data_IF_754636624768
#
_entry.id   IF_754636624768
#
_cell.length_a   1.000
_cell.length_b   1.000
_cell.length_c   1.000
_cell.angle_alpha   90.00
_cell.angle_beta   90.00
_cell.angle_gamma   90.00
#
_symmetry.space_group_name_H-M   'P 1'
#
loop_
_entity.id
_entity.type
_entity.pdbx_description
1 polymer ?
#
# COMPACT_ATOMS: atom_id res chain seq x y z
N UNK A 1 32.73 -9.39 18.66
CA UNK A 1 31.58 -9.86 17.57
C UNK A 1 30.48 -9.14 17.67
N UNK A 2 29.70 -8.58 16.57
CA UNK A 2 28.60 -7.86 16.88
C UNK A 2 27.49 -9.33 17.16
N UNK A 3 27.01 -9.28 18.19
CA UNK A 3 26.01 -9.78 18.75
C UNK A 3 24.99 -9.78 17.50
N UNK A 4 24.34 -10.36 17.06
CA UNK A 4 23.41 -10.82 15.89
C UNK A 4 21.97 -11.08 16.76
N UNK A 5 21.93 -9.70 17.57
CA UNK A 5 20.71 -10.24 18.57
C UNK A 5 20.28 -8.67 18.59
N UNK A 6 18.64 -8.96 17.79
CA UNK A 6 17.72 -7.87 18.18
C UNK A 6 16.61 -7.36 19.30
N UNK A 7 16.25 -6.53 18.84
CA UNK A 7 14.62 -6.35 19.84
C UNK A 7 13.30 -6.87 19.12
N UNK A 8 13.64 -6.63 17.70
CA UNK A 8 12.42 -6.92 17.24
C UNK A 8 13.25 -7.35 15.32
N UNK A 9 12.37 -8.43 14.93
CA UNK A 9 12.80 -9.07 13.74
C UNK A 9 11.65 -8.96 12.88
N UNK A 10 11.70 -7.81 11.94
CA UNK A 10 10.24 -8.10 10.47
C UNK A 10 11.02 -8.81 9.62
N UNK A 11 9.83 -9.96 9.42
CA UNK A 11 10.23 -10.43 8.16
C UNK A 11 9.30 -10.14 6.78
N UNK A 12 10.04 -9.95 5.72
CA UNK A 12 8.94 -9.18 4.72
C UNK A 12 9.72 -7.32 4.81
N UNK A 13 10.55 -7.22 3.52
CA UNK A 13 10.97 -5.88 2.80
C UNK A 13 9.89 -5.35 1.84
N UNK A 14 8.27 -5.49 2.02
CA UNK A 14 7.02 -5.00 1.34
C UNK A 14 6.99 -3.26 2.17
N UNK A 15 5.92 -2.77 1.90
CA UNK A 15 5.51 -1.12 2.46
C UNK A 15 4.91 -1.61 4.31
N UNK A 16 4.51 -2.84 4.04
CA UNK A 16 3.46 -3.33 5.48
C UNK A 16 4.75 -3.70 6.08
N UNK A 17 6.35 -4.72 6.36
CA UNK A 17 7.26 -4.69 6.75
C UNK A 17 7.63 -2.98 7.25
N UNK A 18 8.09 -2.62 6.51
CA UNK A 18 9.12 -1.17 6.72
C UNK A 18 8.43 -0.07 7.39
N UNK A 19 6.75 0.09 7.12
CA UNK A 19 6.03 1.05 7.79
C UNK A 19 5.68 0.55 9.40
N UNK A 20 5.62 -0.76 9.95
CA UNK A 20 5.32 -1.24 10.97
C UNK A 20 7.03 -0.78 11.76
N UNK A 21 7.94 -1.49 11.43
CA UNK A 21 9.30 -1.06 11.23
C UNK A 21 9.38 0.42 11.71
N UNK A 22 9.04 1.39 11.00
CA UNK A 22 9.28 2.54 10.66
C UNK A 22 8.56 3.54 11.92
N UNK A 23 7.16 3.15 12.48
CA UNK A 23 7.00 3.59 13.24
C UNK A 23 7.31 2.57 15.03
N UNK A 24 7.31 1.89 14.82
CA UNK A 24 8.35 1.18 15.72
C UNK A 24 9.28 2.08 16.27
N UNK A 25 10.03 2.19 15.25
CA UNK A 25 11.71 3.31 15.46
C UNK A 25 10.93 4.54 16.09
N UNK A 26 10.32 5.09 15.49
CA UNK A 26 9.79 6.65 15.96
C UNK A 26 9.35 6.18 17.33
N UNK A 27 8.47 5.49 17.69
CA UNK A 27 8.07 5.24 18.79
C UNK A 27 9.18 4.48 19.82
N UNK A 28 10.20 4.32 19.54
CA UNK A 28 10.96 3.36 20.20
C UNK A 28 12.56 3.71 19.93
N UNK A 29 12.98 4.72 19.91
CA UNK A 29 14.20 5.09 19.17
C UNK A 29 15.59 4.22 19.44
N UNK A 30 15.83 3.62 20.44
CA UNK A 30 16.13 2.48 21.35
C UNK A 30 16.55 1.13 20.56
N UNK A 31 15.13 0.74 20.28
CA UNK A 31 15.05 -0.26 19.79
C UNK A 31 16.21 -0.68 18.40
N UNK A 32 17.04 -2.37 18.84
CA UNK A 32 17.62 -2.64 17.52
C UNK A 32 16.52 -3.42 16.71
N UNK A 33 16.10 -2.95 15.59
CA UNK A 33 15.33 -3.71 14.65
C UNK A 33 15.86 -4.16 13.73
N UNK A 34 15.80 -5.50 13.16
CA UNK A 34 15.96 -6.13 11.98
C UNK A 34 15.14 -6.43 11.17
N UNK A 35 15.25 -6.41 9.70
CA UNK A 35 13.95 -6.44 8.92
C UNK A 35 15.16 -7.35 7.71
N UNK A 36 14.29 -8.40 7.35
CA UNK A 36 14.84 -9.23 6.42
C UNK A 36 13.80 -9.49 5.00
N UNK A 37 14.67 -9.38 3.67
CA UNK A 37 13.90 -9.04 2.74
C UNK A 37 14.51 -10.37 1.91
N UNK A 38 13.76 -11.73 1.24
CA UNK A 38 14.42 -12.40 0.34
C UNK A 38 14.29 -11.97 -0.90
N UNK A 39 14.13 -11.17 -1.48
CA UNK A 39 14.61 -10.96 -2.45
C UNK A 39 15.60 -9.23 -2.52
N UNK A 40 16.37 -9.29 -3.87
CA UNK A 40 17.79 -8.17 -3.83
C UNK A 40 17.02 -7.07 -3.35
N UNK A 41 16.06 -6.67 -3.59
CA UNK A 41 15.40 -5.17 -3.26
C UNK A 41 14.47 -5.58 -1.98
N UNK A 42 13.91 -4.16 -2.24
CA UNK A 42 12.66 -4.00 -1.34
C UNK A 42 12.00 -3.67 -2.30
N UNK A 43 10.59 -4.03 -1.65
CA UNK A 43 9.08 -3.54 -2.64
C UNK A 43 9.50 -4.94 -3.56
N UNK A 44 9.57 -6.17 -3.77
CA UNK A 44 10.05 -6.25 -5.09
C UNK A 44 8.73 -7.07 -5.40
N UNK A 45 7.95 -7.38 -4.83
CA UNK A 45 6.56 -7.77 -4.75
C UNK A 45 5.45 -7.13 -4.81
N UNK A 46 4.29 -7.07 -4.22
CA UNK A 46 3.11 -6.33 -4.24
C UNK A 46 3.17 -5.05 -4.51
N UNK A 47 4.45 -4.88 -3.56
CA UNK A 47 4.93 -3.12 -3.21
C UNK A 47 5.05 -2.60 -4.36
N UNK A 48 6.15 -3.45 -5.18
CA UNK A 48 6.45 -2.77 -6.71
C UNK A 48 5.62 -3.08 -7.69
N UNK A 49 4.92 -4.17 -7.61
CA UNK A 49 4.02 -4.20 -8.68
C UNK A 49 2.34 -4.04 -8.57
N UNK A 50 2.10 -2.51 -8.45
CA UNK A 50 0.35 -2.55 -7.87
C UNK A 50 0.28 -1.04 -9.07
N UNK A 51 -0.84 -0.78 -9.37
CA UNK A 51 -1.51 0.56 -9.74
C UNK A 51 -0.93 1.87 -9.37
N UNK A 52 -0.29 1.84 -8.09
CA UNK A 52 -0.14 3.02 -7.62
C UNK A 52 -0.91 4.20 -7.07
N UNK A 53 -1.99 3.78 -6.94
CA UNK A 53 -3.14 4.59 -6.36
C UNK A 53 -3.40 4.91 -5.19
N UNK A 54 -3.64 6.31 -4.83
CA UNK A 54 -3.78 6.45 -3.39
C UNK A 54 -5.06 6.59 -3.42
N UNK A 55 -5.60 5.29 -2.54
CA UNK A 55 -7.39 5.27 -2.58
C UNK A 55 -7.88 6.26 -1.70
N UNK A 56 -9.46 6.46 -1.85
CA UNK A 56 -10.00 7.67 -1.40
C UNK A 56 -10.75 6.79 0.17
N UNK A 57 -10.90 5.54 -0.38
CA UNK A 57 -12.17 4.92 0.52
C UNK A 57 -13.25 5.37 0.10
N UNK A 58 -13.73 5.45 -1.35
CA UNK A 58 -14.87 5.48 -1.70
C UNK A 58 -15.96 4.23 -1.43
N UNK A 59 -15.57 3.25 -1.94
CA UNK A 59 -15.97 1.59 -2.32
C UNK A 59 -16.11 0.74 -1.06
N UNK A 60 -15.34 1.56 0.55
CA UNK A 60 -15.48 0.11 1.65
C UNK A 60 -17.04 0.83 1.94
N UNK A 61 -17.47 -0.21 2.94
CA UNK A 61 -18.38 0.13 3.62
C UNK A 61 -18.16 0.59 4.85
N UNK A 62 -19.41 2.16 5.12
CA UNK A 62 -19.03 3.03 6.12
C UNK A 62 -18.63 2.32 7.77
N UNK A 63 -18.04 3.05 8.71
CA UNK A 63 -17.75 2.63 9.47
C UNK A 63 -16.85 0.96 9.75
N UNK A 64 -16.45 0.41 8.23
CA UNK A 64 -15.46 -0.70 8.89
C UNK A 64 -13.55 -0.18 9.15
N UNK A 65 -13.77 -0.68 9.80
CA UNK A 65 -11.54 -0.71 9.92
C UNK A 65 -10.93 -0.61 8.32
N UNK A 66 -11.75 -1.22 7.10
CA UNK A 66 -11.19 -0.57 5.80
C UNK A 66 -11.15 0.84 5.62
N UNK A 67 -12.57 1.28 5.58
CA UNK A 67 -12.51 2.50 5.14
C UNK A 67 -11.98 3.65 5.99
N UNK A 68 -12.18 3.44 7.48
CA UNK A 68 -11.68 3.60 8.53
C UNK A 68 -9.91 4.39 8.46
N UNK A 69 -9.46 2.95 8.29
CA UNK A 69 -7.92 2.57 7.66
C UNK A 69 -7.63 3.40 6.22
N UNK A 70 -8.46 3.35 5.60
CA UNK A 70 -8.20 4.04 4.07
C UNK A 70 -8.35 5.48 4.30
N UNK A 71 -9.14 6.13 4.77
CA UNK A 71 -8.78 7.68 5.30
C UNK A 71 -8.18 8.31 5.71
N UNK A 72 -7.70 7.33 6.73
CA UNK A 72 -6.61 7.48 7.68
C UNK A 72 -5.21 7.66 7.10
N UNK A 73 -5.80 6.94 6.55
CA UNK A 73 -3.46 6.02 5.68
C UNK A 73 -3.26 7.05 4.59
N UNK A 74 -4.24 7.11 4.26
CA UNK A 74 -4.48 8.66 2.96
C UNK A 74 -3.81 9.69 3.32
N UNK A 75 -4.12 9.84 4.64
CA UNK A 75 -3.83 11.37 5.27
C UNK A 75 -2.16 11.31 5.55
N UNK A 76 -2.18 10.44 6.31
CA UNK A 76 -0.23 10.25 6.86
C UNK A 76 0.16 9.62 5.28
N UNK A 77 0.12 8.73 4.68
CA UNK A 77 0.89 8.76 3.35
C UNK A 77 1.06 10.05 2.51
N UNK A 78 -0.16 10.84 2.41
CA UNK A 78 0.69 12.09 1.39
C UNK A 78 1.17 13.27 2.69
N UNK A 79 0.96 13.08 4.11
CA UNK A 79 1.91 14.04 4.72
C UNK A 79 3.72 13.04 4.94
N UNK A 80 3.41 12.16 4.96
CA UNK A 80 5.03 11.05 4.80
C UNK A 80 5.58 11.61 3.55
N UNK A 81 4.75 11.76 2.83
CA UNK A 81 5.28 12.38 1.13
C UNK A 81 5.93 13.57 1.06
N UNK A 82 4.92 14.14 1.52
CA UNK A 82 5.69 15.64 1.47
C UNK A 82 6.58 16.17 2.36
N UNK A 83 6.86 15.29 3.45
CA UNK A 83 7.83 15.94 4.37
C UNK A 83 9.54 14.78 3.67
N UNK A 84 9.40 13.94 3.37
CA UNK A 84 10.51 13.24 2.94
C UNK A 84 10.56 13.52 0.80
N UNK A 85 9.97 14.40 0.85
CA UNK A 85 10.06 14.46 -1.01
C UNK A 85 9.77 13.46 -1.96
N UNK A 86 8.72 12.74 -1.72
CA UNK A 86 8.35 11.75 -2.63
C UNK A 86 7.25 12.26 -3.60
N UNK A 87 7.90 12.30 -4.91
CA UNK A 87 6.77 12.66 -6.09
C UNK A 87 5.33 12.06 -5.74
N UNK A 88 4.09 12.80 -5.68
CA UNK A 88 3.08 12.33 -5.75
C UNK A 88 1.97 13.54 -6.51
N UNK A 89 0.78 12.88 -7.17
CA UNK A 89 0.05 13.59 -7.48
C UNK A 89 -1.45 13.14 -7.18
N UNK A 90 -2.38 14.10 -6.20
CA UNK A 90 -3.49 14.15 -6.03
C UNK A 90 -4.44 14.70 -7.26
N UNK A 91 -4.28 14.13 -8.11
CA UNK A 91 -4.97 14.31 -9.80
C UNK A 91 -6.69 14.26 -9.82
N UNK A 92 -7.00 13.20 -8.77
CA UNK A 92 -8.47 13.28 -8.94
C UNK A 92 -9.16 11.89 -9.59
N UNK A 93 -9.86 11.22 -9.65
CA UNK A 93 -10.82 10.00 -10.00
C UNK A 93 -12.19 10.34 -10.50
N UNK A 94 -12.55 9.82 -11.72
CA UNK A 94 -14.02 9.61 -12.29
C UNK A 94 -14.58 8.58 -12.14
N UNK A 95 -15.20 8.06 -11.28
CA UNK A 95 -15.64 6.58 -11.67
C UNK A 95 -16.80 6.85 -12.80
N UNK A 96 -16.86 6.31 -13.98
CA UNK A 96 -18.01 6.47 -14.83
C UNK A 96 -18.98 5.38 -15.22
N UNK A 97 -20.60 5.85 -15.17
CA UNK A 97 -21.31 4.96 -15.47
C UNK A 97 -21.42 4.99 -17.10
N UNK A 98 -21.21 3.70 -18.26
CA UNK A 98 -21.53 3.50 -19.32
C UNK A 98 -23.44 3.44 -19.75
N UNK A 99 -24.26 2.91 -18.76
CA UNK A 99 -25.71 2.90 -18.95
C UNK A 99 -26.50 3.42 -17.64
N UNK A 100 -27.59 3.59 -17.46
CA UNK A 100 -28.72 4.19 -16.45
C UNK A 100 -28.44 3.35 -15.24
N UNK A 101 -28.51 2.19 -15.31
CA UNK A 101 -28.06 1.28 -14.45
C UNK A 101 -27.07 1.39 -12.94
N UNK A 102 -25.90 1.51 -14.38
CA UNK A 102 -24.83 2.07 -13.09
C UNK A 102 -24.60 3.72 -12.46
N UNK A 103 -25.26 4.22 -13.68
CA UNK A 103 -25.85 5.69 -12.92
C UNK A 103 -26.41 5.75 -11.71
N UNK A 104 -27.47 4.74 -11.49
CA UNK A 104 -27.88 4.89 -10.36
C UNK A 104 -26.77 4.10 -9.02
N UNK A 105 -25.96 3.25 -9.42
CA UNK A 105 -24.87 3.10 -8.51
C UNK A 105 -23.92 3.86 -8.22
N UNK A 106 -23.89 5.08 -8.76
CA UNK A 106 -22.86 6.17 -8.69
C UNK A 106 -23.35 6.91 -7.63
N UNK A 107 -24.97 7.22 -7.50
CA UNK A 107 -25.65 7.86 -6.28
C UNK A 107 -25.16 7.14 -5.15
N UNK A 108 -25.48 5.62 -4.80
CA UNK A 108 -25.09 4.78 -3.73
C UNK A 108 -23.44 5.22 -3.56
N UNK A 109 -22.72 4.90 -4.38
CA UNK A 109 -20.81 5.50 -4.24
C UNK A 109 -20.99 6.67 -3.60
N UNK A 110 -21.41 8.21 -3.83
CA UNK A 110 -21.40 9.14 -3.76
C UNK A 110 -21.80 9.36 -2.09
N UNK A 111 -22.75 9.02 -2.28
CA UNK A 111 -23.71 8.70 -0.52
C UNK A 111 -22.43 8.15 0.68
N UNK A 112 -22.27 6.81 -0.03
CA UNK A 112 -21.31 5.76 0.74
C UNK A 112 -19.68 6.45 0.96
N UNK A 113 -18.54 7.47 0.17
CA UNK A 113 -18.47 7.94 0.47
C UNK A 113 -18.08 9.32 1.01
N UNK A 114 -19.42 9.97 0.66
CA UNK A 114 -19.76 11.57 2.32
C UNK A 114 -19.72 10.42 3.50
N UNK A 115 -20.49 9.61 3.54
CA UNK A 115 -20.36 8.41 5.11
C UNK A 115 -19.28 8.07 5.47
N UNK A 116 -17.99 8.07 4.43
CA UNK A 116 -16.62 7.82 4.93
C UNK A 116 -15.97 9.03 4.80
N UNK A 117 -16.25 10.67 5.19
CA UNK A 117 -15.49 11.59 5.22
C UNK A 117 -14.82 12.36 4.28
N UNK A 118 -15.30 11.87 2.77
CA UNK A 118 -14.82 12.35 1.57
C UNK A 118 -15.83 13.36 1.15
N UNK A 119 -15.08 14.45 0.60
CA UNK A 119 -15.40 15.98 0.44
C UNK A 119 -15.62 15.90 -0.94
N UNK A 120 -16.08 17.16 -1.83
CA UNK A 120 -16.07 17.06 -2.95
C UNK A 120 -16.59 16.11 -3.99
N UNK A 121 -17.50 15.47 -3.49
CA UNK A 121 -18.26 14.45 -4.13
C UNK A 121 -19.18 14.63 -5.26
N UNK A 122 -18.60 14.91 -6.44
CA UNK A 122 -19.77 15.39 -7.73
C UNK A 122 -20.44 14.48 -8.73
N UNK A 123 -21.59 13.87 -8.94
CA UNK A 123 -22.23 13.64 -10.44
C UNK A 123 -22.30 14.72 -11.43
N UNK A 124 -21.22 14.02 -12.10
CA UNK A 124 -21.43 14.96 -13.59
C UNK A 124 -22.13 14.26 -14.84
N UNK A 125 -22.38 15.32 -15.41
CA UNK A 125 -23.42 15.21 -16.78
C UNK A 125 -22.05 14.83 -17.75
N UNK A 126 -22.49 14.30 -19.18
CA UNK A 126 -21.20 13.87 -19.92
C UNK A 126 -20.43 15.89 -20.52
N UNK A 127 -21.20 16.45 -20.47
CA UNK A 127 -20.50 17.79 -20.96
C UNK A 127 -19.76 18.75 -19.69
N UNK A 128 -20.06 18.09 -18.78
CA UNK A 128 -18.77 18.26 -17.67
C UNK A 128 -17.41 17.62 -17.39
N UNK A 129 -17.97 15.61 -17.29
CA UNK A 129 -16.54 15.07 -17.11
C UNK A 129 -15.89 15.37 -18.14
N UNK A 130 -16.37 15.51 -19.64
CA UNK A 130 -15.55 15.62 -20.72
C UNK A 130 -14.55 17.06 -20.57
N UNK A 131 -15.02 17.86 -19.59
CA UNK A 131 -14.12 19.40 -19.71
C UNK A 131 -12.70 18.49 -18.62
N UNK A 132 -13.25 17.66 -17.63
CA UNK A 132 -11.51 16.91 -17.26
C UNK A 132 -11.29 15.87 -17.60
N UNK A 133 -12.05 14.94 -18.37
CA UNK A 133 -11.37 14.26 -19.65
C UNK A 133 -11.96 13.92 -20.82
N UNK A 134 -11.20 14.73 -21.74
CA UNK A 134 -11.90 14.54 -23.24
C UNK A 134 -12.14 13.57 -24.20
N UNK A 135 -11.53 12.31 -23.29
CA UNK A 135 -11.38 11.38 -24.04
C UNK A 135 -12.06 10.20 -23.56
N UNK A 136 -13.18 10.16 -22.71
CA UNK A 136 -13.79 9.24 -22.38
C UNK A 136 -15.59 9.56 -22.75
N UNK A 137 -15.91 8.37 -22.50
CA UNK A 137 -17.51 7.91 -22.86
C UNK A 137 -17.86 7.27 -21.73
N UNK A 138 -19.74 7.90 -21.92
CA UNK A 138 -20.22 7.48 -20.05
C UNK A 138 -21.57 8.51 -20.34
N UNK A 139 -22.68 8.04 -19.84
CA UNK A 139 -24.05 8.63 -20.12
C UNK A 139 -23.91 9.73 -18.32
N UNK A 140 -22.71 9.25 -17.13
CA UNK A 140 -22.48 10.18 -16.19
C UNK A 140 -21.67 9.43 -15.55
N UNK A 141 -20.53 10.11 -14.38
CA UNK A 141 -19.32 10.30 -13.83
C UNK A 141 -19.52 10.42 -12.70
N UNK A 142 -18.70 9.90 -11.48
CA UNK A 142 -18.51 10.52 -10.00
C UNK A 142 -17.13 10.96 -10.19
N UNK A 143 -17.18 12.21 -9.63
CA UNK A 143 -15.51 12.71 -9.63
C UNK A 143 -15.16 12.72 -8.05
N UNK A 144 -14.04 12.07 -7.93
CA UNK A 144 -13.20 11.78 -6.55
C UNK A 144 -12.44 12.72 -6.41
N UNK A 145 -12.00 14.08 -5.88
CA UNK A 145 -10.98 14.74 -5.97
C UNK A 145 -9.95 14.31 -4.59
N UNK A 146 -10.11 13.05 -4.09
CA UNK A 146 -9.03 12.99 -3.41
C UNK A 146 -8.59 11.68 -3.34
N UNK A 147 -8.74 11.49 -4.59
CA UNK A 147 -8.04 10.15 -5.07
C UNK A 147 -6.48 10.74 -5.67
N UNK A 148 -5.54 9.86 -6.00
CA UNK A 148 -4.12 10.20 -6.75
C UNK A 148 -3.29 8.90 -7.19
N UNK A 149 -2.07 9.00 -7.34
CA UNK A 149 -1.00 8.54 -7.59
C UNK A 149 0.22 8.48 -6.56
N UNK A 150 1.26 7.67 -6.35
CA UNK A 150 2.11 7.63 -5.81
C UNK A 150 3.46 6.82 -5.91
N UNK A 151 4.34 6.27 -5.94
CA UNK A 151 5.15 5.26 -5.85
C UNK A 151 5.67 5.17 -4.89
N UNK A 152 4.72 3.41 -4.64
CA UNK A 152 5.24 2.89 -3.15
C UNK A 152 6.12 2.70 -2.69
N UNK A 153 7.00 2.37 -4.08
CA UNK A 153 8.57 1.43 -4.05
C UNK A 153 9.47 2.83 -3.38
N UNK A 154 8.92 4.21 -4.19
CA UNK A 154 9.95 4.95 -3.25
C UNK A 154 9.25 5.23 -2.24
N UNK A 155 7.88 5.24 -1.44
CA UNK A 155 7.69 5.25 -0.03
C UNK A 155 8.37 4.05 0.77
N UNK A 156 8.55 3.12 0.10
CA UNK A 156 8.91 1.89 1.39
C UNK A 156 10.63 1.85 1.46
N UNK A 157 11.06 2.66 0.30
CA UNK A 157 12.45 3.26 0.17
C UNK A 157 13.05 4.06 1.16
N UNK A 158 12.34 4.90 1.17
CA UNK A 158 12.33 5.86 2.59
C UNK A 158 12.04 5.63 3.29
N UNK A 159 10.93 5.01 3.47
CA UNK A 159 10.59 3.92 5.04
C UNK A 159 12.07 3.54 5.43
N UNK A 160 12.40 2.96 5.02
CA UNK A 160 14.01 2.01 5.02
C UNK A 160 15.08 3.29 5.29
N UNK A 161 15.28 4.10 4.55
CA UNK A 161 16.06 5.00 5.11
C UNK A 161 15.77 5.66 6.77
N UNK A 162 15.03 6.11 6.67
CA UNK A 162 14.10 6.94 8.06
C UNK A 162 14.40 5.65 8.86
N UNK A 163 14.05 4.49 8.79
CA UNK A 163 14.20 3.18 10.13
C UNK A 163 16.00 3.16 10.52
N UNK A 164 17.16 2.97 9.49
CA UNK A 164 18.20 3.36 9.69
C UNK A 164 18.62 4.79 10.31
N UNK A 165 18.32 5.88 10.00
CA UNK A 165 18.36 6.67 10.10
C UNK A 165 18.49 7.78 11.73
N UNK A 166 16.92 6.85 12.19
CA UNK A 166 16.40 7.16 13.50
C UNK A 166 17.82 5.94 14.32
N UNK A 167 18.00 4.83 13.93
CA UNK A 167 18.94 4.08 14.88
C UNK A 167 20.43 3.56 13.77
N UNK A 168 21.02 3.87 13.81
CA UNK A 168 21.97 3.09 13.02
C UNK A 168 22.69 1.74 13.24
N UNK A 169 21.96 1.61 14.72
CA UNK A 169 22.44 0.10 15.28
C UNK A 169 20.80 -1.30 14.74
N UNK A 170 19.87 -0.43 13.85
CA UNK A 170 19.03 -1.56 12.91
C UNK A 170 19.53 -1.93 11.73
N UNK A 171 19.03 -2.80 11.20
CA UNK A 171 19.29 -3.20 10.19
C UNK A 171 18.34 -3.75 9.55
N UNK A 172 18.54 -3.76 7.91
CA UNK A 172 17.79 -4.37 6.75
C UNK A 172 18.96 -4.91 6.01
N UNK A 173 18.41 -6.13 5.59
CA UNK A 173 18.88 -6.95 5.05
C UNK A 173 17.77 -7.85 3.91
N UNK A 174 18.57 -7.25 2.20
CA UNK A 174 17.91 -7.91 1.38
C UNK A 174 18.71 -9.51 0.82
N UNK A 175 18.29 -10.03 0.26
CA UNK A 175 19.13 -11.53 -0.52
C UNK A 175 18.93 -12.25 0.93
N UNK A 176 18.07 -11.84 2.14
CA UNK A 176 18.39 -12.75 3.37
C UNK A 176 17.06 -13.56 3.63
N UNK A 177 16.88 -14.95 2.48
CA UNK A 177 15.65 -15.36 3.24
C UNK A 177 15.28 -16.13 4.85
N UNK A 178 14.42 -15.93 5.32
CA UNK A 178 14.04 -16.55 6.42
C UNK A 178 13.42 -17.95 6.22
N UNK A 179 14.63 -18.82 6.32
CA UNK A 179 14.21 -20.50 6.34
C UNK A 179 13.91 -20.89 7.25
N UNK A 180 13.30 -20.44 8.82
CA UNK A 180 13.06 -21.26 9.87
C UNK A 180 13.07 -20.28 11.03
N UNK A 181 11.94 -20.46 12.11
CA UNK A 181 11.84 -19.33 12.94
C UNK A 181 11.96 -20.43 14.30
N UNK A 182 12.42 -20.29 15.72
CA UNK A 182 11.65 -20.81 17.08
C UNK A 182 12.26 -20.13 18.12
N UNK A 183 11.46 -20.06 19.22
CA UNK A 183 11.88 -19.35 20.51
C UNK A 183 12.62 -17.43 19.82
N UNK A 184 13.31 -17.48 20.41
CA UNK A 184 14.20 -16.11 19.72
C UNK A 184 15.36 -16.65 18.85
N UNK A 185 15.19 -17.59 18.31
CA UNK A 185 16.07 -17.72 17.04
C UNK A 185 15.48 -17.44 15.49
N UNK A 186 15.96 -17.00 14.72
CA UNK A 186 15.66 -16.51 13.43
C UNK A 186 16.83 -17.53 12.36
N UNK A 187 16.39 -18.23 11.69
CA UNK A 187 17.69 -19.19 10.90
C UNK A 187 17.23 -18.37 9.08
N UNK A 188 18.31 -17.75 8.73
CA UNK A 188 18.16 -17.07 7.14
C UNK A 188 19.40 -17.90 6.76
N UNK A 189 18.77 -17.79 5.37
CA UNK A 189 20.27 -17.95 4.02
C UNK A 189 21.40 -17.09 4.52
N UNK A 190 21.71 -16.14 5.70
CA UNK A 190 23.16 -15.39 5.79
C UNK A 190 23.00 -15.78 7.17
N UNK A 191 22.62 -17.00 7.83
CA UNK A 191 22.93 -17.27 9.00
C UNK A 191 22.11 -17.09 10.33
N UNK A 192 22.19 -17.20 11.39
CA UNK A 192 21.53 -16.97 12.59
C UNK A 192 21.50 -15.79 13.22
N UNK A 193 20.05 -14.98 13.47
CA UNK A 193 19.59 -14.05 14.27
C UNK A 193 18.96 -14.17 15.75
N UNK A 194 18.71 -13.34 16.57
CA UNK A 194 18.09 -13.63 17.57
C UNK A 194 17.59 -12.12 17.61
N UNK A 195 16.24 -12.29 18.09
CA UNK A 195 15.34 -11.30 18.52
C UNK A 195 14.47 -11.76 19.41
N UNK A 196 13.80 -10.15 20.35
CA UNK A 196 12.72 -10.52 21.50
C UNK A 196 11.31 -10.79 20.68
N UNK A 197 11.09 -10.52 19.63
CA UNK A 197 9.99 -10.35 19.07
C UNK A 197 10.08 -10.57 17.90
N UNK A 198 9.25 -11.34 16.72
CA UNK A 198 9.16 -11.68 15.64
C UNK A 198 7.99 -10.85 15.12
N UNK A 199 7.87 -9.86 13.78
CA UNK A 199 6.55 -9.42 13.18
C UNK A 199 7.02 -10.15 11.92
N UNK A 200 5.53 -11.10 11.37
CA UNK A 200 5.55 -11.75 9.79
C UNK A 200 4.83 -10.68 8.86
N UNK A 201 5.61 -9.99 7.70
CA UNK A 201 4.92 -9.15 7.30
C UNK A 201 5.07 -9.91 5.80
N UNK A 202 5.03 -11.30 5.37
CA UNK A 202 5.03 -12.46 4.13
C UNK A 202 4.43 -12.16 3.02
N UNK A 203 3.59 -10.89 3.12
CA UNK A 203 2.82 -10.80 1.81
C UNK A 203 1.85 -12.09 1.72
N UNK A 204 2.32 -12.34 -0.10
CA UNK A 204 1.85 -13.52 0.04
C UNK A 204 2.03 -15.25 0.32
N UNK A 205 3.14 -15.13 1.19
CA UNK A 205 3.77 -15.73 2.02
C UNK A 205 2.95 -15.94 3.88
N UNK A 206 1.86 -14.77 3.67
CA UNK A 206 1.89 -14.83 5.61
C UNK A 206 1.38 -15.97 6.01
N UNK A 207 0.34 -16.65 5.15
CA UNK A 207 0.01 -17.81 5.65
C UNK A 207 0.81 -19.14 5.96
N UNK A 208 2.35 -19.14 5.00
CA UNK A 208 3.10 -20.29 5.08
C UNK A 208 3.43 -19.94 6.56
N UNK A 209 3.86 -18.65 6.83
CA UNK A 209 4.77 -18.06 7.73
C UNK A 209 3.79 -18.75 9.45
N UNK A 210 2.79 -18.36 9.24
CA UNK A 210 1.59 -18.35 10.28
C UNK A 210 1.68 -19.87 10.49
N UNK A 211 1.57 -20.84 9.36
CA UNK A 211 1.55 -22.45 9.23
C UNK A 211 2.54 -22.90 10.40
N UNK A 212 3.45 -22.32 9.96
CA UNK A 212 5.00 -22.87 11.01
C UNK A 212 5.52 -22.26 12.00
N UNK A 213 4.26 -21.06 12.02
CA UNK A 213 4.85 -20.77 13.75
C UNK A 213 3.50 -21.86 14.31
N UNK A 214 3.20 -22.49 13.93
CA UNK A 214 1.59 -23.68 14.76
C UNK A 214 0.57 -23.13 15.01
N UNK A 215 0.09 -22.19 13.92
CA UNK A 215 -1.05 -21.43 13.90
C UNK A 215 -2.03 -22.54 12.88
N UNK A 216 -3.33 -22.67 13.64
CA UNK A 216 -4.62 -23.67 12.66
C UNK A 216 -5.22 -22.63 12.05
N UNK A 217 -4.59 -22.61 10.69
CA UNK A 217 -5.21 -21.60 10.32
C UNK A 217 -6.68 -22.13 8.83
N UNK A 218 -7.71 -21.77 9.53
CA UNK A 218 -9.03 -22.47 8.32
C UNK A 218 -8.84 -21.57 7.38
N UNK A 219 -7.78 -20.76 6.95
CA UNK A 219 -7.90 -19.98 5.50
C UNK A 219 -6.34 -19.53 4.66
N UNK A 220 -6.41 -19.40 3.64
CA UNK A 220 -5.26 -19.68 2.84
C UNK A 220 -5.27 -18.56 2.16
N UNK A 221 -3.76 -17.87 1.71
CA UNK A 221 -3.96 -17.14 0.86
C UNK A 221 -3.56 -17.69 -0.54
N UNK A 222 -4.40 -17.04 -1.14
CA UNK A 222 -4.51 -17.51 -2.93
C UNK A 222 -4.54 -16.05 -3.76
N UNK A 223 -3.11 -16.38 -4.86
CA UNK A 223 -2.47 -15.32 -5.58
C UNK A 223 -3.45 -15.18 -6.87
N UNK A 224 -3.74 -13.81 -6.86
CA UNK A 224 -4.56 -13.68 -8.18
C UNK A 224 -3.43 -12.73 -9.22
N UNK A 225 -3.12 -12.92 -10.56
CA UNK A 225 -2.35 -11.98 -11.46
C UNK A 225 -3.30 -10.79 -12.30
N UNK A 226 -2.70 -9.94 -12.00
CA UNK A 226 -2.83 -8.56 -12.50
C UNK A 226 -2.30 -8.36 -13.80
N UNK A 227 -2.55 -8.32 -14.59
CA UNK A 227 -1.89 -7.66 -16.25
C UNK A 227 -2.04 -6.37 -16.35
N UNK A 228 -1.29 -5.57 -16.70
CA UNK A 228 -1.09 -4.25 -17.12
C UNK A 228 -0.75 -3.96 -18.22
N UNK A 229 -1.42 -2.88 -18.82
CA UNK A 229 -1.02 -2.21 -20.03
C UNK A 229 -0.15 -0.89 -19.61
N UNK A 230 0.62 -0.42 -20.72
CA UNK A 230 1.17 0.94 -20.68
C UNK A 230 0.71 1.33 -21.86
N UNK A 231 0.14 2.61 -21.68
CA UNK A 231 0.34 3.29 -22.76
C UNK A 231 1.17 4.01 -22.96
N UNK A 232 1.53 3.46 -24.78
CA UNK A 232 2.44 4.38 -25.30
C UNK A 232 2.58 5.97 -25.57
N UNK A 233 3.65 6.19 -25.55
CA UNK A 233 4.62 7.96 -25.17
C UNK A 233 3.94 8.62 -25.78
N UNK A 234 3.07 8.49 -27.03
CA UNK A 234 2.09 9.16 -27.56
C UNK A 234 0.96 9.19 -27.58
N UNK A 235 0.44 8.52 -26.64
CA UNK A 235 -0.95 8.57 -26.19
C UNK A 235 -1.44 8.55 -24.53
N UNK A 236 -0.04 8.80 -24.05
CA UNK A 236 0.11 9.45 -22.43
C UNK A 236 -0.81 10.84 -21.85
N UNK A 237 -0.68 11.75 -22.96
CA UNK A 237 -1.08 12.62 -22.61
C UNK A 237 -2.87 13.10 -23.24
N UNK A 238 -3.53 11.95 -23.70
CA UNK A 238 -4.88 11.19 -23.80
C UNK A 238 -5.45 11.23 -22.18
N UNK A 239 -5.08 10.83 -21.00
CA UNK A 239 -5.49 10.85 -19.91
C UNK A 239 -4.90 11.45 -18.94
N UNK A 240 -5.39 12.53 -17.96
CA UNK A 240 -4.76 13.36 -16.95
C UNK A 240 -5.04 12.38 -15.41
N UNK A 241 -6.37 11.97 -15.34
CA UNK A 241 -6.83 11.36 -14.09
C UNK A 241 -7.20 9.87 -13.83
N UNK A 242 -7.75 9.58 -12.75
CA UNK A 242 -7.74 8.19 -12.97
C UNK A 242 -9.38 7.89 -13.13
N UNK A 243 -9.28 6.72 -13.98
CA UNK A 243 -10.70 6.39 -14.56
C UNK A 243 -10.57 5.06 -14.19
N UNK A 244 -12.35 4.94 -13.82
CA UNK A 244 -12.84 3.66 -13.21
C UNK A 244 -14.26 3.67 -13.98
N UNK A 245 -14.68 2.16 -14.28
CA UNK A 245 -15.77 1.70 -14.39
C UNK A 245 -16.39 1.69 -12.90
N UNK A 246 -17.99 1.57 -13.22
CA UNK A 246 -18.60 1.75 -11.75
C UNK A 246 -19.10 -0.06 -11.55
N UNK A 247 -18.12 -0.36 -10.32
CA UNK A 247 -18.24 -1.79 -9.63
C UNK A 247 -19.28 -2.54 -9.49
#
# INVERSE_FOLDING_TARGET
>A
METNQYDIAIVGGGIVGLASGFQLQTNFPNLRIVIFEKENELAFHQTGNNSGVIHSGLYYKSGSYKANNCVSGRKLLIQFAKENNIDFDVCGKLVVAVNNDEAERLIELKNNGEKNGLIGLKILEPNEFKKIEPNISGVKALWVPQSGIIDYKSVTNKLAENILSINSKSLILTGCEVLDFFNNKIITSKGNFYSKHNIFCGGLFSDRLAIKDQLDLKMQIVGFRGDYYRLSESAKSKIKNLIYPVP
#
